data_IF_767831222655
#
_entry.id   IF_767831222655
#
_cell.length_a   1.000
_cell.length_b   1.000
_cell.length_c   1.000
_cell.angle_alpha   90.00
_cell.angle_beta   90.00
_cell.angle_gamma   90.00
#
_symmetry.space_group_name_H-M   'P 1'
#
loop_
_entity.id
_entity.type
_entity.pdbx_description
1 polymer ?
#
# COMPACT_ATOMS: atom_id res chain seq x y z
N UNK A 1 -17.88 14.25 18.00
CA UNK A 1 -17.29 13.12 16.97
C UNK A 1 -16.13 13.93 16.26
N UNK A 2 -15.10 13.36 16.22
CA UNK A 2 -13.76 14.22 15.05
C UNK A 2 -14.38 13.28 13.85
N UNK A 3 -15.22 14.37 12.89
CA UNK A 3 -15.02 14.01 11.67
C UNK A 3 -14.19 14.27 11.14
N UNK A 4 -12.92 12.82 9.93
CA UNK A 4 -12.33 13.34 9.97
C UNK A 4 -12.54 13.27 8.31
N UNK A 5 -12.53 14.52 7.51
CA UNK A 5 -12.79 14.39 6.14
C UNK A 5 -12.23 14.33 5.11
N UNK A 6 -10.70 13.72 5.34
CA UNK A 6 -9.66 13.54 4.04
C UNK A 6 -9.72 12.34 4.15
N UNK A 7 -9.40 11.63 3.19
CA UNK A 7 -8.89 10.21 2.83
C UNK A 7 -7.35 9.67 3.22
N UNK A 8 -7.40 8.64 3.53
CA UNK A 8 -6.10 8.41 4.43
C UNK A 8 -4.69 8.33 3.51
N UNK A 9 -4.01 9.08 3.31
CA UNK A 9 -2.46 9.36 2.82
C UNK A 9 -1.36 8.79 3.38
N UNK A 10 -0.46 8.60 2.98
CA UNK A 10 1.00 7.95 2.90
C UNK A 10 1.59 9.38 3.58
N UNK A 11 2.16 9.48 4.10
CA UNK A 11 2.56 10.59 4.58
C UNK A 11 3.93 11.66 3.81
N UNK A 12 4.64 10.42 2.83
CA UNK A 12 5.78 11.21 2.46
C UNK A 12 5.42 12.19 1.11
N UNK A 13 4.53 11.71 0.17
CA UNK A 13 3.92 11.99 -0.86
C UNK A 13 2.49 12.28 -1.30
N UNK A 14 1.62 12.04 -0.20
CA UNK A 14 -0.11 12.29 -0.04
C UNK A 14 -0.40 10.94 -0.70
N UNK A 15 0.37 10.23 -1.16
CA UNK A 15 -0.88 8.95 -1.98
C UNK A 15 -1.68 8.46 -0.85
N UNK A 16 -2.81 8.49 -1.74
CA UNK A 16 -4.43 7.48 -1.03
C UNK A 16 -3.38 6.42 -0.76
N UNK A 17 -4.01 6.06 0.49
CA UNK A 17 -3.67 4.17 0.86
C UNK A 17 -4.82 3.43 0.28
N UNK A 18 -4.88 2.30 0.17
CA UNK A 18 -5.99 1.35 -0.40
C UNK A 18 -6.23 0.10 0.36
N UNK A 19 -6.72 -0.43 0.33
CA UNK A 19 -7.17 -1.83 0.79
C UNK A 19 -7.68 -3.33 -0.07
N UNK A 20 -8.00 -4.35 0.16
CA UNK A 20 -8.76 -5.22 -1.13
C UNK A 20 -10.02 -4.75 -1.27
N UNK A 21 -10.67 -3.74 -0.37
CA UNK A 21 -11.71 -3.61 -0.13
C UNK A 21 -12.15 -2.05 -1.10
N UNK A 22 -10.96 -1.64 -1.37
CA UNK A 22 -10.56 -0.15 -2.00
C UNK A 22 -10.13 1.40 -1.49
N UNK A 23 -10.25 1.97 -1.49
CA UNK A 23 -9.78 2.84 -1.15
C UNK A 23 -9.72 3.47 0.30
N UNK A 24 -8.88 3.60 1.03
CA UNK A 24 -9.26 3.62 2.20
C UNK A 24 -10.13 4.97 2.94
N UNK A 25 -10.92 5.18 3.28
CA UNK A 25 -11.79 6.54 3.58
C UNK A 25 -11.64 6.58 5.29
N UNK A 26 -11.67 7.59 6.10
CA UNK A 26 -11.35 8.11 7.10
C UNK A 26 -12.97 7.65 7.60
N UNK A 27 -13.78 6.77 7.51
CA UNK A 27 -15.09 6.32 8.01
C UNK A 27 -14.52 5.29 9.57
N UNK A 28 -13.98 6.09 10.62
CA UNK A 28 -14.45 5.36 11.85
C UNK A 28 -13.61 4.20 12.29
N UNK A 29 -12.33 4.21 13.13
CA UNK A 29 -12.01 3.17 13.41
C UNK A 29 -12.57 2.27 14.54
N UNK A 30 -13.81 2.23 14.00
CA UNK A 30 -14.99 1.29 14.91
C UNK A 30 -14.74 -0.13 14.42
N UNK A 31 -14.31 -0.12 12.57
CA UNK A 31 -14.02 -1.68 12.04
C UNK A 31 -12.63 -2.51 12.68
N UNK A 32 -11.92 -1.15 13.19
CA UNK A 32 -10.59 -1.49 13.18
C UNK A 32 -10.22 -2.56 15.09
N UNK A 33 -11.73 -2.28 15.74
CA UNK A 33 -11.48 -2.63 17.22
C UNK A 33 -11.95 -3.93 17.18
N UNK A 34 -11.77 -5.22 16.04
CA UNK A 34 -12.45 -6.37 16.61
C UNK A 34 -11.41 -7.48 17.97
N UNK A 35 -12.28 -8.35 18.08
CA UNK A 35 -12.39 -8.79 19.24
C UNK A 35 -10.97 -9.88 19.04
N UNK A 36 -10.36 -9.58 18.16
CA UNK A 36 -9.17 -10.77 18.16
C UNK A 36 -7.96 -10.09 17.09
N UNK A 37 -6.43 -10.33 17.31
CA UNK A 37 -5.65 -9.78 16.54
C UNK A 37 -5.59 -10.11 16.02
N UNK A 38 -6.38 -11.79 15.61
CA UNK A 38 -5.88 -12.89 14.50
C UNK A 38 -7.00 -13.30 13.47
N UNK A 39 -8.29 -11.98 13.78
CA UNK A 39 -9.07 -12.28 12.58
C UNK A 39 -8.09 -11.27 11.60
N UNK A 40 -9.05 -11.80 10.03
CA UNK A 40 -8.97 -11.26 9.32
C UNK A 40 -9.04 -9.42 9.17
N UNK A 41 -9.10 -8.49 9.02
CA UNK A 41 -8.96 -7.43 8.69
C UNK A 41 -8.46 -6.43 7.69
N UNK A 42 -9.16 -5.69 6.64
CA UNK A 42 -8.77 -5.00 5.45
C UNK A 42 -7.60 -4.38 5.63
N UNK A 43 -7.22 -3.31 6.83
CA UNK A 43 -6.03 -2.99 7.04
C UNK A 43 -4.67 -3.51 6.81
N UNK A 44 -4.96 -4.89 7.01
CA UNK A 44 -3.45 -6.07 6.82
C UNK A 44 -3.19 -5.94 5.32
N UNK A 45 -4.00 -5.36 4.37
CA UNK A 45 -3.45 -5.41 3.11
C UNK A 45 -3.40 -3.97 2.73
N UNK A 46 -3.59 -2.90 3.86
CA UNK A 46 -3.21 -1.53 3.44
C UNK A 46 -1.52 -1.06 2.67
N UNK A 47 -2.23 -0.53 2.33
CA UNK A 47 -0.54 0.26 1.46
C UNK A 47 -1.19 0.94 0.20
N UNK A 48 -0.52 1.79 -0.24
CA UNK A 48 -0.21 1.90 -2.00
C UNK A 48 -0.87 1.39 -3.03
N UNK A 49 -1.29 1.83 -3.88
CA UNK A 49 -1.50 1.12 -5.31
C UNK A 49 -0.52 1.12 -6.01
N UNK A 50 -0.43 0.41 -7.08
CA UNK A 50 0.86 0.36 -7.73
C UNK A 50 0.77 -0.45 -9.07
N UNK A 51 1.20 0.18 -10.31
CA UNK A 51 1.58 -0.97 -11.60
C UNK A 51 2.46 -1.84 -11.68
N UNK A 52 2.16 -2.70 -12.45
CA UNK A 52 3.20 -3.54 -12.76
C UNK A 52 4.74 -2.94 -12.80
N UNK A 53 4.98 -2.20 -12.90
CA UNK A 53 6.31 -1.67 -12.70
C UNK A 53 6.67 -1.19 -11.55
N UNK A 54 5.55 -1.03 -10.54
CA UNK A 54 5.74 -0.57 -9.26
C UNK A 54 5.78 0.74 -9.26
N UNK A 55 4.93 1.83 -10.69
CA UNK A 55 4.76 2.85 -10.36
C UNK A 55 3.61 3.28 -9.15
N UNK A 56 3.92 3.76 -7.86
CA UNK A 56 2.43 4.47 -7.51
C UNK A 56 1.45 5.24 -8.48
N UNK A 57 0.23 4.94 -7.78
CA UNK A 57 -1.00 5.31 -8.28
C UNK A 57 -1.27 6.08 -7.66
N UNK A 58 -1.69 7.32 -7.96
CA UNK A 58 -3.21 8.32 -7.46
C UNK A 58 -4.38 8.20 -8.13
N UNK A 59 -5.38 7.70 -7.23
CA UNK A 59 -6.71 7.36 -8.35
C UNK A 59 -6.35 6.69 -9.41
N UNK A 60 -5.60 6.02 -9.70
CA UNK A 60 -6.00 5.19 -11.23
C UNK A 60 -4.80 5.77 -12.01
N UNK A 61 -4.21 6.63 -11.93
CA UNK A 61 -3.27 7.40 -12.58
C UNK A 61 -1.76 6.91 -11.88
N UNK A 62 -0.65 7.28 -12.88
CA UNK A 62 0.75 7.10 -12.14
C UNK A 62 0.92 8.95 -11.71
N UNK A 63 1.60 8.86 -10.55
CA UNK A 63 1.28 9.37 -9.32
C UNK A 63 2.78 10.59 -10.32
N UNK A 64 3.59 9.85 -10.62
CA UNK A 64 5.00 10.64 -11.04
C UNK A 64 5.60 9.60 -11.74
N UNK A 65 6.16 9.77 -13.21
CA UNK A 65 7.03 8.98 -13.82
C UNK A 65 8.52 8.12 -13.40
N UNK A 66 8.82 8.75 -12.65
CA UNK A 66 10.51 8.71 -11.82
C UNK A 66 10.12 8.26 -10.44
N UNK A 67 9.10 7.86 -9.93
CA UNK A 67 8.91 7.03 -8.99
C UNK A 67 8.69 5.87 -8.46
N UNK A 68 9.12 5.11 -8.34
CA UNK A 68 8.81 3.97 -7.55
C UNK A 68 8.45 3.12 -6.38
N UNK A 69 8.05 2.08 -6.12
CA UNK A 69 7.66 2.30 -4.40
C UNK A 69 8.16 0.02 -4.56
N UNK A 70 8.74 0.48 -3.17
CA UNK A 70 8.72 -1.11 -2.80
C UNK A 70 8.87 -1.38 -1.00
N UNK A 71 8.47 -3.17 -1.04
CA UNK A 71 8.04 -3.41 0.28
C UNK A 71 6.66 -3.39 0.83
N UNK A 72 6.89 -3.17 2.09
CA UNK A 72 5.25 -2.41 2.98
C UNK A 72 4.29 -1.51 2.85
N UNK A 73 5.23 -0.48 2.22
CA UNK A 73 4.25 0.56 1.57
C UNK A 73 3.48 -0.09 0.68
N UNK A 74 3.51 -0.95 -0.05
CA UNK A 74 2.55 -1.38 -1.27
C UNK A 74 1.33 -2.58 -0.28
N UNK A 75 0.17 -2.39 -0.96
CA UNK A 75 -0.41 -2.60 -0.57
C UNK A 75 -1.33 -4.22 -1.36
N UNK A 76 -2.19 -4.76 -0.72
CA UNK A 76 -2.96 -5.79 -1.39
C UNK A 76 -2.24 -7.03 -1.24
N UNK A 77 -1.30 -7.11 0.21
CA UNK A 77 -0.97 -8.41 0.63
C UNK A 77 -0.93 -8.19 2.33
N UNK A 78 -1.51 -9.56 3.21
CA UNK A 78 -0.87 -9.54 4.64
C UNK A 78 0.30 -9.95 5.06
N UNK A 79 1.18 -9.25 4.88
CA UNK A 79 2.09 -9.36 5.67
C UNK A 79 2.39 -10.94 6.51
N UNK A 80 1.39 -10.10 7.69
CA UNK A 80 1.83 -10.53 9.10
C UNK A 80 0.91 -11.87 9.05
N UNK A 81 0.70 -12.80 7.96
CA UNK A 81 -0.41 -13.89 8.00
C UNK A 81 0.66 -14.85 7.58
N UNK A 82 0.93 -14.00 6.02
CA UNK A 82 1.53 -14.64 4.90
C UNK A 82 3.13 -15.29 5.26
N UNK A 83 3.37 -14.06 6.14
CA UNK A 83 4.80 -14.03 6.44
C UNK A 83 6.43 -13.93 5.54
N UNK A 84 5.40 -13.37 4.37
CA UNK A 84 6.39 -13.12 3.37
C UNK A 84 6.79 -11.89 2.86
N UNK A 85 6.70 -10.92 4.40
CA UNK A 85 7.56 -9.35 4.40
C UNK A 85 8.61 -9.10 3.63
N UNK A 86 9.81 -9.90 3.97
CA UNK A 86 11.24 -9.87 3.50
C UNK A 86 11.47 -10.22 1.87
N UNK A 87 10.57 -11.15 1.21
CA UNK A 87 10.23 -12.34 0.36
C UNK A 87 10.20 -10.89 -0.96
N UNK A 88 8.77 -10.33 -0.36
CA UNK A 88 8.30 -9.17 -0.93
C UNK A 88 9.00 -7.79 -1.27
N UNK A 89 9.66 -7.30 0.37
CA UNK A 89 11.06 -6.06 0.18
C UNK A 89 11.77 -6.65 -0.58
N UNK A 90 11.85 -7.80 -0.87
CA UNK A 90 13.23 -8.00 -1.82
C UNK A 90 13.09 -8.42 -3.23
N UNK A 91 11.99 -8.58 -3.71
CA UNK A 91 11.30 -8.88 -4.79
C UNK A 91 11.32 -7.58 -5.89
N UNK A 92 10.46 -6.75 -4.88
CA UNK A 92 9.96 -5.55 -5.18
C UNK A 92 10.92 -4.29 -5.23
N UNK A 93 11.92 -4.50 -4.39
CA UNK A 93 12.72 -3.94 -4.46
C UNK A 93 14.26 -4.32 -5.36
N UNK A 94 14.39 -5.22 -5.86
CA UNK A 94 14.80 -5.38 -7.30
C UNK A 94 14.10 -4.89 -8.38
N UNK A 95 12.82 -5.25 -8.51
CA UNK A 95 12.15 -4.76 -9.68
C UNK A 95 12.32 -3.63 -9.14
N UNK A 96 12.02 -2.61 -8.52
CA UNK A 96 11.92 -1.20 -8.55
C UNK A 96 13.26 -0.32 -8.77
N UNK A 97 14.42 -1.06 -8.54
CA UNK A 97 15.59 -0.70 -8.80
C UNK A 97 16.10 -0.69 -10.19
N UNK A 98 16.06 -2.30 -10.75
CA UNK A 98 16.09 -2.49 -12.44
C UNK A 98 15.43 -1.51 -13.01
N UNK A 99 13.88 -0.84 -12.90
CA UNK A 99 13.45 -0.16 -13.64
C UNK A 99 13.48 1.65 -13.32
N UNK A 100 14.25 1.84 -11.67
CA UNK A 100 14.72 3.34 -11.86
C UNK A 100 15.81 3.31 -12.06
N UNK A 101 16.80 2.39 -12.25
CA UNK A 101 18.19 2.40 -13.52
C UNK A 101 17.71 2.52 -14.56
N UNK A 102 16.46 2.33 -15.64
CA UNK A 102 16.63 2.20 -16.51
C UNK A 102 17.41 0.84 -17.17
N UNK A 103 17.37 -0.09 -16.45
CA UNK A 103 17.72 -1.67 -16.41
C UNK A 103 16.67 -2.93 -17.26
N UNK A 104 16.73 -3.71 -17.97
CA UNK A 104 15.50 -4.88 -18.22
C UNK A 104 15.81 -5.26 -16.48
N UNK A 105 14.51 -5.71 -15.85
CA UNK A 105 14.10 -6.32 -15.05
C UNK A 105 13.92 -7.97 -15.18
#
# INVERSE_FOLDING_TARGET
GVTWTDRCREALLGLPVATEEGLLEDESPHAIVRRTPMEWHPLMTAGIEVTRELRPLREGEVAHDNLYAAGMVIGGFASRYVLCADGVALATGWHAGCRAAGAAA
#
